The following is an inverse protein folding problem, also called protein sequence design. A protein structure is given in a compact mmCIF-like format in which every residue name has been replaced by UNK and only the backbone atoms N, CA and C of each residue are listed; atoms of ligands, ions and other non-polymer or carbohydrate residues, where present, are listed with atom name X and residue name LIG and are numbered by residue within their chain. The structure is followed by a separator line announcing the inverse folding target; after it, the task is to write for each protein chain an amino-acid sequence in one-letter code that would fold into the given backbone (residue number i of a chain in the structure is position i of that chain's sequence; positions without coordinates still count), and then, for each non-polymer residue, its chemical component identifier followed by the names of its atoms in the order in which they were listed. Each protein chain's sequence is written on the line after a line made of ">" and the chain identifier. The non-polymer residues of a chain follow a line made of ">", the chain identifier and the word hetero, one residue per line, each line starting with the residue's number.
data_IF_210859135960
#
_entry.id   IF_210859135960
#
_cell.length_a   1.000
_cell.length_b   1.000
_cell.length_c   1.000
_cell.angle_alpha   90.00
_cell.angle_beta   90.00
_cell.angle_gamma   90.00
#
_symmetry.space_group_name_H-M   'P 1'
#
loop_
_entity.id
_entity.type
_entity.pdbx_description
1 polymer ?
#
# COMPACT_ATOMS: atom_id res chain seq x y z
N UNK A 1 -18.17 -32.87 1.86
CA UNK A 1 -16.91 -32.45 1.87
C UNK A 1 -16.52 -32.00 4.01
N UNK A 2 -15.62 -31.93 4.30
CA UNK A 2 -15.70 -31.74 5.99
C UNK A 2 -15.89 -30.35 5.71
N UNK A 3 -16.94 -29.66 7.13
CA UNK A 3 -16.95 -28.39 7.21
C UNK A 3 -15.73 -28.15 8.21
N UNK A 4 -15.07 -26.69 7.08
CA UNK A 4 -13.98 -25.84 7.37
C UNK A 4 -14.14 -24.61 7.89
N UNK A 5 -13.65 -24.32 9.17
CA UNK A 5 -12.85 -23.25 9.67
C UNK A 5 -12.03 -22.44 9.42
N UNK A 6 -11.97 -21.31 8.97
CA UNK A 6 -11.43 -20.62 8.43
C UNK A 6 -10.46 -19.18 9.11
N UNK A 7 -9.60 -19.07 9.61
CA UNK A 7 -9.05 -18.07 10.52
C UNK A 7 -8.03 -16.90 9.64
N UNK A 8 -8.69 -16.01 9.27
CA UNK A 8 -7.97 -14.53 8.72
C UNK A 8 -7.29 -13.87 10.09
N UNK A 9 -5.85 -13.83 10.22
CA UNK A 9 -4.97 -13.09 10.52
C UNK A 9 -5.07 -12.02 9.77
N UNK A 10 -4.89 -10.92 11.08
CA UNK A 10 -5.00 -9.26 10.55
C UNK A 10 -4.19 -8.53 11.86
N UNK A 11 -3.43 -7.48 11.49
CA UNK A 11 -3.20 -6.25 12.42
C UNK A 11 -4.61 -5.80 13.57
N UNK A 12 -4.21 -5.88 14.59
CA UNK A 12 -5.13 -4.83 15.32
C UNK A 12 -5.86 -3.55 15.13
N UNK A 13 -5.02 -2.93 13.96
CA UNK A 13 -5.48 -1.11 14.30
C UNK A 13 -6.70 -1.49 13.59
N UNK A 14 -7.20 -0.25 13.64
CA UNK A 14 -8.94 -0.27 13.50
C UNK A 14 -8.74 -0.22 11.91
N UNK A 15 -8.29 0.58 10.77
CA UNK A 15 -8.20 0.06 9.47
C UNK A 15 -7.56 -1.32 9.08
N UNK A 16 -6.90 -2.07 9.22
CA UNK A 16 -6.40 -3.37 9.64
C UNK A 16 -7.74 -4.26 9.86
N UNK A 17 -8.78 -4.07 10.58
CA UNK A 17 -9.68 -5.13 10.78
C UNK A 17 -11.00 -4.77 10.08
N UNK A 18 -11.03 -3.59 9.88
CA UNK A 18 -11.78 -3.31 8.60
C UNK A 18 -12.22 -3.58 7.30
N UNK A 19 -10.45 -3.57 6.85
CA UNK A 19 -9.80 -4.71 5.86
C UNK A 19 -9.94 -6.54 5.84
N UNK A 20 -9.98 -6.76 7.07
CA UNK A 20 -10.44 -8.01 7.71
C UNK A 20 -11.38 -8.66 7.57
N UNK A 21 -12.27 -7.63 7.70
CA UNK A 21 -13.64 -7.43 7.58
C UNK A 21 -14.16 -7.49 6.26
N UNK A 22 -13.77 -6.66 5.55
CA UNK A 22 -14.39 -6.61 4.29
C UNK A 22 -13.50 -8.07 3.16
N UNK A 23 -12.27 -9.15 3.85
CA UNK A 23 -12.33 -9.86 3.48
C UNK A 23 -12.83 -10.86 3.44
N UNK A 24 -13.30 -10.82 5.03
CA UNK A 24 -14.31 -11.78 5.65
C UNK A 24 -15.70 -11.86 4.74
N UNK A 25 -16.26 -11.08 4.24
CA UNK A 25 -17.63 -10.89 3.68
C UNK A 25 -17.43 -11.55 2.46
N UNK A 26 -16.08 -11.09 1.47
CA UNK A 26 -16.25 -11.65 0.06
C UNK A 26 -15.65 -13.07 0.46
N UNK A 27 -15.20 -13.78 1.17
CA UNK A 27 -14.95 -15.41 1.16
C UNK A 27 -15.90 -15.85 1.71
N UNK A 28 -16.90 -15.42 2.28
CA UNK A 28 -18.32 -16.05 2.94
C UNK A 28 -19.47 -15.98 2.41
N UNK A 29 -19.33 -15.19 0.67
CA UNK A 29 -19.82 -15.15 -0.56
C UNK A 29 -19.92 -16.35 -1.11
N UNK A 30 -18.60 -17.21 -0.94
CA UNK A 30 -18.43 -18.34 -1.78
C UNK A 30 -18.38 -19.54 -1.01
N UNK A 31 -18.44 -19.46 0.55
CA UNK A 31 -17.96 -20.21 1.54
C UNK A 31 -19.15 -21.64 1.31
N UNK A 32 -19.98 -21.88 0.93
CA UNK A 32 -21.02 -23.19 0.68
C UNK A 32 -20.61 -23.54 -0.38
N UNK A 33 -19.65 -23.25 -1.38
CA UNK A 33 -18.87 -23.89 -2.66
C UNK A 33 -17.67 -24.53 -2.19
N UNK A 34 -17.13 -24.15 -0.65
CA UNK A 34 -16.13 -24.54 -0.45
C UNK A 34 -15.94 -25.55 1.17
N UNK A 35 -17.09 -25.81 1.16
CA UNK A 35 -17.35 -26.60 2.45
C UNK A 35 -17.31 -25.37 3.53
N UNK A 36 -17.10 -24.26 3.52
CA UNK A 36 -16.82 -23.58 4.95
C UNK A 36 -17.96 -23.10 5.83
N UNK A 37 -17.92 -23.36 7.00
CA UNK A 37 -19.48 -22.98 7.93
C UNK A 37 -18.82 -21.75 8.80
N UNK A 38 -17.38 -21.30 9.18
CA UNK A 38 -17.05 -20.18 10.10
C UNK A 38 -16.10 -19.85 9.33
N UNK A 39 -15.85 -18.06 9.31
CA UNK A 39 -14.77 -17.54 8.83
C UNK A 39 -14.29 -16.50 10.48
N UNK A 40 -13.41 -16.61 10.88
CA UNK A 40 -13.38 -16.48 12.11
C UNK A 40 -12.14 -15.27 12.10
N UNK A 41 -11.69 -13.22 12.35
CA UNK A 41 -10.75 -12.60 12.33
C UNK A 41 -10.18 -13.08 13.88
N UNK A 42 -8.76 -13.11 13.75
CA UNK A 42 -7.50 -13.03 14.49
C UNK A 42 -6.70 -11.70 14.46
N UNK A 43 -6.68 -10.90 16.16
CA UNK A 43 -5.75 -10.27 15.75
C UNK A 43 -4.24 -10.53 16.36
N UNK A 44 -3.46 -9.82 15.38
CA UNK A 44 -1.82 -10.15 15.77
C UNK A 44 -1.04 -8.89 15.88
N UNK A 45 -0.51 -8.87 16.97
CA UNK A 45 0.29 -7.50 17.20
C UNK A 45 1.81 -8.32 16.79
N UNK A 46 2.35 -7.00 15.43
CA UNK A 46 3.45 -7.18 14.56
C UNK A 46 4.23 -6.18 15.47
N UNK A 47 5.69 -6.40 14.72
CA UNK A 47 6.38 -5.61 15.31
C UNK A 47 6.88 -3.89 14.90
N UNK A 48 5.70 -3.93 13.51
CA UNK A 48 6.17 -2.62 13.22
C UNK A 48 4.92 -1.62 13.62
N UNK A 49 4.19 -2.96 15.09
CA UNK A 49 3.25 -1.56 15.72
C UNK A 49 3.23 -0.91 16.99
N UNK A 50 4.83 -1.55 17.30
CA UNK A 50 5.46 -1.39 18.66
C UNK A 50 6.44 -0.05 18.41
N UNK A 51 6.55 -0.12 17.70
CA UNK A 51 8.20 1.53 17.43
C UNK A 51 7.17 2.43 16.66
N UNK A 52 7.25 3.37 17.36
CA UNK A 52 6.81 4.26 17.32
C UNK A 52 7.06 5.83 17.01
N UNK A 53 8.49 6.10 17.13
CA UNK A 53 9.57 6.85 17.11
C UNK A 53 10.28 7.27 15.95
N UNK A 54 10.81 6.48 15.38
CA UNK A 54 11.97 6.00 14.61
C UNK A 54 11.22 5.94 13.32
N UNK A 55 11.57 6.08 12.05
CA UNK A 55 11.21 6.25 10.43
C UNK A 55 11.27 4.35 10.54
N UNK A 56 10.23 3.50 9.64
CA UNK A 56 10.30 2.50 9.62
C UNK A 56 11.78 1.62 9.19
N UNK A 57 12.48 2.42 8.41
CA UNK A 57 13.48 2.07 7.39
C UNK A 57 14.89 2.19 8.77
N UNK A 58 15.02 2.95 9.46
CA UNK A 58 15.52 3.28 10.33
C UNK A 58 15.71 1.61 11.87
N UNK A 59 14.36 1.30 11.86
CA UNK A 59 14.17 0.05 12.63
C UNK A 59 14.55 -1.18 12.16
N UNK A 60 15.05 -1.24 10.56
CA UNK A 60 16.17 -2.53 10.23
C UNK A 60 14.89 -3.74 10.02
N UNK A 61 14.64 -3.88 8.39
CA UNK A 61 14.20 -4.86 7.92
C UNK A 61 12.97 -5.00 6.80
N UNK A 62 12.70 -5.52 6.11
CA UNK A 62 11.86 -5.80 5.43
C UNK A 62 10.89 -6.43 5.84
N UNK A 63 9.57 -6.34 6.00
CA UNK A 63 7.79 -6.88 6.42
C UNK A 63 7.83 -6.58 7.61
N UNK A 64 8.12 -5.61 8.28
CA UNK A 64 7.88 -4.95 9.62
C UNK A 64 6.36 -5.50 9.92
N UNK A 65 5.58 -5.38 8.96
CA UNK A 65 4.23 -5.40 9.66
C UNK A 65 3.35 -6.64 9.19
N UNK A 66 4.16 -7.32 8.14
CA UNK A 66 3.76 -9.04 7.72
C UNK A 66 4.32 -10.01 8.10
N UNK A 67 5.85 -10.08 8.60
CA UNK A 67 6.67 -10.63 9.42
C UNK A 67 5.74 -12.03 10.20
N UNK A 68 5.53 -10.85 11.37
CA UNK A 68 4.97 -11.91 12.21
C UNK A 68 3.49 -12.86 11.74
N UNK A 69 2.92 -12.05 10.68
CA UNK A 69 1.62 -12.29 10.10
C UNK A 69 1.65 -13.56 9.04
N UNK A 70 2.69 -13.63 8.79
CA UNK A 70 3.56 -14.81 8.07
C UNK A 70 3.92 -15.80 8.96
N UNK A 71 4.86 -15.87 9.52
CA UNK A 71 4.77 -16.77 10.62
C UNK A 71 3.80 -17.51 11.11
N UNK A 72 2.38 -16.81 11.72
CA UNK A 72 1.40 -17.60 11.82
C UNK A 72 0.71 -18.13 10.85
N UNK A 73 1.14 -17.68 9.50
CA UNK A 73 0.62 -18.36 8.19
C UNK A 73 1.51 -19.53 8.14
N UNK A 74 2.68 -19.88 8.39
CA UNK A 74 3.59 -21.20 8.11
C UNK A 74 3.19 -21.92 8.90
N UNK A 75 2.99 -21.56 11.17
CA UNK A 75 2.78 -22.41 11.37
C UNK A 75 1.26 -22.62 11.45
N UNK A 76 0.39 -22.49 10.41
CA UNK A 76 -0.55 -22.45 10.28
C UNK A 76 -1.69 -22.33 11.31
N UNK A 77 -1.35 -21.13 12.48
CA UNK A 77 -2.27 -21.11 13.24
C UNK A 77 -3.26 -20.05 12.49
N UNK A 78 -2.83 -19.53 11.62
CA UNK A 78 -4.08 -18.63 10.47
C UNK A 78 -4.02 -19.64 9.27
N UNK A 79 -4.97 -19.05 8.34
CA UNK A 79 -5.31 -19.93 7.10
C UNK A 79 -5.24 -18.44 5.93
N UNK A 80 -5.54 -17.56 6.49
CA UNK A 80 -5.48 -16.31 5.20
C UNK A 80 -4.78 -15.24 6.28
N UNK A 81 -3.76 -14.41 5.71
CA UNK A 81 -3.31 -13.24 6.05
C UNK A 81 -3.98 -12.00 5.33
N UNK A 82 -4.51 -11.24 6.10
CA UNK A 82 -4.70 -9.98 5.20
C UNK A 82 -4.10 -8.71 5.82
N UNK A 83 -3.82 -7.82 4.33
CA UNK A 83 -2.82 -7.34 4.48
C UNK A 83 -3.07 -5.53 3.58
N UNK A 84 -2.49 -4.37 4.23
CA UNK A 84 -2.47 -3.50 3.21
C UNK A 84 -1.69 -3.73 1.97
N UNK A 85 -1.25 -3.74 0.95
CA UNK A 85 -0.41 -4.37 -0.04
C UNK A 85 0.27 -3.54 -0.68
N UNK A 86 0.52 -1.84 -0.13
CA UNK A 86 1.50 -1.38 -0.05
C UNK A 86 2.46 -1.45 0.91
N UNK A 87 2.21 -2.20 2.25
CA UNK A 87 2.75 -2.38 3.68
C UNK A 87 3.80 -3.74 3.06
N UNK A 88 3.33 -4.27 2.28
CA UNK A 88 4.24 -5.73 1.69
C UNK A 88 5.65 -4.97 1.12
N UNK A 89 6.33 -6.63 1.39
CA UNK A 89 7.62 -6.43 0.71
C UNK A 89 7.33 -6.94 -0.93
N UNK A 90 8.60 -6.41 -1.51
CA UNK A 90 8.16 -7.11 -3.28
C UNK A 90 8.62 -8.06 -3.62
N UNK A 91 9.05 -9.01 -2.31
CA UNK A 91 9.45 -10.51 -2.60
C UNK A 91 8.35 -11.29 -1.88
N UNK A 92 8.07 -12.03 -2.66
CA UNK A 92 7.15 -13.59 -1.67
C UNK A 92 8.11 -14.44 -0.30
N UNK A 93 7.17 -14.18 0.65
CA UNK A 93 8.29 -15.12 1.48
C UNK A 93 7.76 -16.64 0.91
N UNK A 94 8.97 -17.66 1.08
CA UNK A 94 8.84 -18.67 1.07
C UNK A 94 8.07 -19.45 1.33
N UNK A 95 6.78 -20.32 0.74
CA UNK A 95 6.13 -21.29 1.06
C UNK A 95 4.72 -20.60 1.16
N UNK A 96 4.64 -19.08 0.77
CA UNK A 96 3.69 -17.89 0.96
C UNK A 96 3.13 -17.74 0.07
N UNK A 97 1.97 -17.74 -0.44
CA UNK A 97 1.19 -16.93 -2.08
C UNK A 97 0.72 -15.62 -1.95
N UNK A 98 0.75 -14.64 -2.14
CA UNK A 98 -0.34 -12.99 -2.22
C UNK A 98 -0.14 -13.12 -3.93
N UNK A 99 -1.63 -13.61 -4.31
CA UNK A 99 -2.22 -13.61 -5.20
C UNK A 99 -3.53 -13.62 -5.57
N UNK A 100 -3.99 -12.92 -4.23
CA UNK A 100 -5.50 -12.66 -4.53
C UNK A 100 -5.63 -10.89 -4.06
N UNK A 101 -6.35 -10.28 -4.54
CA UNK A 101 -6.42 -9.03 -4.26
C UNK A 101 -8.35 -8.32 -4.67
N UNK A 102 -8.38 -7.41 -3.48
CA UNK A 102 -9.66 -7.21 -3.38
C UNK A 102 -10.03 -6.23 -4.55
N UNK A 103 -11.19 -5.57 -5.03
CA UNK A 103 -11.25 -4.35 -5.64
C UNK A 103 -10.69 -3.06 -5.11
N UNK A 104 -9.91 -2.58 -5.86
CA UNK A 104 -9.31 -1.41 -5.47
C UNK A 104 -9.92 -0.26 -4.65
N UNK A 105 -9.66 0.32 -3.63
CA UNK A 105 -9.91 1.52 -3.02
C UNK A 105 -9.28 2.58 -4.03
N UNK A 106 -10.12 3.43 -3.93
CA UNK A 106 -9.04 4.76 -4.27
C UNK A 106 -8.16 5.07 -3.78
N UNK A 107 -7.10 4.89 -4.84
CA UNK A 107 -5.50 4.89 -4.28
C UNK A 107 -4.72 6.42 -4.23
N UNK A 108 -5.82 7.77 -4.33
CA UNK A 108 -5.19 8.91 -4.17
C UNK A 108 -4.53 9.38 -3.07
N UNK A 109 -3.69 10.46 -2.79
CA UNK A 109 -3.14 11.07 -1.63
C UNK A 109 -4.17 12.26 -1.67
N UNK A 110 -4.28 12.50 -0.20
CA UNK A 110 -5.03 13.27 0.26
C UNK A 110 -4.45 14.49 1.41
N UNK A 111 -4.45 15.81 1.11
CA UNK A 111 -4.23 16.58 2.58
C UNK A 111 -5.13 16.71 3.44
N UNK A 112 -4.89 16.97 4.97
CA UNK A 112 -5.21 17.23 5.74
C UNK A 112 -4.99 18.30 6.50
N UNK A 113 -5.22 19.73 6.68
CA UNK A 113 -4.51 20.84 6.91
C UNK A 113 -5.10 21.80 7.87
N UNK A 114 -4.66 22.47 8.64
CA UNK A 114 -5.56 23.32 9.93
C UNK A 114 -6.12 24.35 8.44
N UNK A 115 -7.66 24.92 9.58
CA UNK A 115 -8.32 25.28 8.62
C UNK A 115 -8.97 25.43 7.22
N UNK A 116 -8.27 23.92 6.69
CA UNK A 116 -9.35 23.16 5.69
C UNK A 116 -8.31 24.01 4.44
N UNK A 117 -7.40 24.56 4.39
CA UNK A 117 -6.21 24.99 3.04
C UNK A 117 -5.97 23.71 2.33
N UNK A 118 -5.87 23.79 0.94
CA UNK A 118 -5.25 23.45 0.53
C UNK A 118 -3.70 23.33 0.20
N UNK A 119 -3.03 23.29 -0.34
CA UNK A 119 -0.98 23.05 -0.48
C UNK A 119 -0.97 24.23 -0.97
N UNK A 120 -1.76 24.34 -1.62
CA UNK A 120 -0.91 26.03 -2.69
C UNK A 120 -1.02 26.98 -1.26
N UNK A 121 -2.00 27.21 -0.49
CA UNK A 121 -2.24 28.22 0.51
C UNK A 121 -2.27 28.26 1.72
N UNK A 122 -1.11 26.69 1.77
CA UNK A 122 -0.32 27.15 3.15
C UNK A 122 0.76 28.10 3.07
N UNK A 123 0.84 28.43 3.96
CA UNK A 123 1.95 29.51 4.43
C UNK A 123 3.73 28.88 3.72
N UNK A 124 4.67 30.05 3.66
CA UNK A 124 5.62 29.54 3.00
C UNK A 124 6.55 28.70 4.66
N UNK A 125 7.41 27.64 4.18
CA UNK A 125 8.26 26.82 5.44
C UNK A 125 6.44 25.95 6.43
N UNK A 126 5.28 25.83 5.73
CA UNK A 126 4.46 25.22 6.61
C UNK A 126 5.57 23.75 6.75
N UNK A 127 4.79 23.19 7.79
CA UNK A 127 5.18 21.81 8.19
C UNK A 127 4.43 20.82 8.00
N UNK A 128 4.67 19.59 6.74
CA UNK A 128 4.20 18.66 6.17
C UNK A 128 4.30 17.79 7.00
N UNK A 129 3.38 16.80 7.78
CA UNK A 129 3.81 15.63 8.44
C UNK A 129 3.67 14.72 7.28
N UNK A 130 4.99 13.72 7.44
CA UNK A 130 4.62 12.63 6.83
C UNK A 130 5.98 11.47 6.84
N UNK A 131 5.59 9.89 6.68
CA UNK A 131 7.19 9.67 6.78
C UNK A 131 7.74 8.49 5.58
N UNK A 132 6.80 8.81 4.49
CA UNK A 132 7.61 8.92 3.29
C UNK A 132 8.50 9.30 2.18
N UNK A 133 9.46 9.21 2.00
CA UNK A 133 10.44 9.75 1.09
C UNK A 133 9.34 9.98 -0.12
N UNK A 134 8.56 8.95 -1.02
CA UNK A 134 7.78 9.37 -1.91
C UNK A 134 7.07 10.80 -1.87
N UNK A 135 6.32 10.56 -0.78
CA UNK A 135 5.28 11.17 -0.38
C UNK A 135 6.27 13.16 -0.25
N UNK A 136 7.02 13.14 0.65
CA UNK A 136 8.16 14.28 0.68
C UNK A 136 8.52 14.82 -0.53
N UNK A 137 9.44 13.63 -1.30
CA UNK A 137 9.91 14.33 -2.68
C UNK A 137 8.81 15.13 -3.66
N UNK A 138 7.83 14.27 -3.54
CA UNK A 138 5.92 14.54 -4.89
C UNK A 138 5.75 16.08 -4.28
N UNK A 139 5.57 16.09 -2.75
CA UNK A 139 5.19 17.24 -2.15
C UNK A 139 6.41 18.42 -2.47
N UNK A 140 7.97 18.21 -2.33
CA UNK A 140 8.69 19.32 -2.66
C UNK A 140 9.08 19.69 -3.77
N UNK A 141 8.72 18.78 -5.10
CA UNK A 141 8.41 19.14 -5.92
C UNK A 141 7.19 19.95 -6.72
N UNK A 142 6.07 20.08 -5.85
CA UNK A 142 5.05 20.79 -6.11
C UNK A 142 5.45 22.75 -5.20
N UNK A 143 5.70 21.91 -4.33
CA UNK A 143 6.08 23.30 -3.49
C UNK A 143 7.43 23.04 -2.57
N UNK A 144 8.72 23.65 -2.99
CA UNK A 144 9.77 23.30 -2.37
C UNK A 144 9.62 24.57 -0.86
N UNK A 145 9.35 24.63 -0.79
CA UNK A 145 9.53 25.88 0.48
C UNK A 145 9.09 25.74 1.60
N UNK A 146 8.02 24.08 1.41
CA UNK A 146 7.68 23.50 2.84
C UNK A 146 8.16 22.75 3.14
N UNK A 147 8.32 22.18 4.42
CA UNK A 147 9.28 21.55 5.56
C UNK A 147 8.39 20.50 5.86
N UNK A 148 9.04 19.22 5.17
CA UNK A 148 8.50 17.68 5.51
C UNK A 148 8.85 17.20 6.73
N UNK A 149 8.39 16.41 7.55
CA UNK A 149 8.62 16.04 9.19
C UNK A 149 8.12 14.69 9.22
N UNK A 150 8.95 14.19 9.85
CA UNK A 150 8.93 12.32 10.17
C UNK A 150 7.06 12.67 10.98
N UNK A 151 6.36 11.80 10.60
CA UNK A 151 4.86 11.53 11.47
C UNK A 151 4.74 10.38 11.69
N UNK A 152 4.60 9.88 12.74
CA UNK A 152 4.23 8.12 13.05
C UNK A 152 2.51 8.11 13.74
N UNK A 153 2.94 7.01 13.97
CA UNK A 153 1.43 6.35 14.46
C UNK A 153 0.33 6.08 13.51
N UNK A 154 -0.97 5.62 14.04
CA UNK A 154 -2.25 5.40 12.62
C UNK A 154 -2.83 6.51 12.38
N UNK A 155 -4.04 6.07 11.71
CA UNK A 155 -4.90 7.41 11.49
C UNK A 155 -4.93 8.25 12.34
N UNK A 156 -5.88 8.09 13.03
CA UNK A 156 -6.27 9.11 14.54
C UNK A 156 -5.50 9.16 15.05
N UNK A 157 -3.80 8.69 15.52
CA UNK A 157 -2.83 9.32 16.21
C UNK A 157 -2.02 10.48 14.72
N UNK A 158 -2.13 10.69 14.08
CA UNK A 158 -1.54 11.54 13.16
C UNK A 158 -2.52 13.05 13.32
N UNK A 159 -3.73 12.70 12.73
CA UNK A 159 -4.77 13.29 12.78
C UNK A 159 -4.81 14.09 14.55
N UNK A 160 -4.85 13.64 15.62
CA UNK A 160 -4.55 14.05 16.84
C UNK A 160 -3.32 15.01 16.93
N UNK A 161 -2.43 14.86 16.29
CA UNK A 161 -1.05 15.34 16.26
C UNK A 161 -1.12 16.96 15.17
N UNK A 162 -1.97 16.46 14.38
CA UNK A 162 -2.15 17.73 13.65
C UNK A 162 -3.29 18.98 14.40
N UNK A 163 -4.13 18.40 15.14
CA UNK A 163 -5.27 19.43 15.88
C UNK A 163 -4.13 19.38 17.57
N UNK A 164 -2.88 19.01 18.22
CA UNK A 164 -2.21 19.19 19.10
C UNK A 164 -1.03 20.72 18.20
N UNK A 165 -1.36 21.03 16.59
CA UNK A 165 -0.53 21.63 15.99
C UNK A 165 0.84 21.73 16.14
N UNK A 166 1.53 20.24 16.30
CA UNK A 166 2.48 20.04 15.98
C UNK A 166 2.94 19.75 13.98
N UNK A 167 1.92 19.71 13.90
CA UNK A 167 2.40 20.28 12.40
C UNK A 167 1.20 21.36 11.06
N UNK A 168 1.07 21.73 10.31
CA UNK A 168 0.15 22.57 9.45
C UNK A 168 -0.67 21.46 9.08
N UNK A 169 -0.05 20.82 8.37
CA UNK A 169 -0.86 19.67 7.49
C UNK A 169 0.08 18.49 7.42
N UNK A 170 -0.79 17.18 7.28
CA UNK A 170 -0.24 15.42 7.12
C UNK A 170 -1.05 15.57 5.35
N UNK A 171 -0.26 14.48 5.14
CA UNK A 171 -0.20 13.89 3.70
C UNK A 171 -1.02 12.23 3.92
N UNK A 172 -1.94 11.66 3.78
CA UNK A 172 -2.47 10.57 3.89
C UNK A 172 -2.90 9.50 2.48
N UNK A 173 -3.11 8.30 2.47
CA UNK A 173 -4.27 7.67 1.33
C UNK A 173 -5.33 8.23 1.79
N UNK A 174 -6.11 8.31 0.64
CA UNK A 174 -7.35 8.64 0.41
C UNK A 174 -7.89 7.07 0.85
N UNK A 175 -7.49 5.92 0.61
CA UNK A 175 -8.11 4.50 1.03
C UNK A 175 -8.40 4.24 2.82
N UNK A 176 -7.70 4.97 3.34
CA UNK A 176 -7.16 4.55 4.54
C UNK A 176 -8.29 5.62 5.21
N UNK A 177 -8.51 7.02 4.85
CA UNK A 177 -9.37 7.91 5.31
C UNK A 177 -10.75 7.62 5.14
N UNK A 178 -11.04 6.99 4.06
CA UNK A 178 -12.62 6.69 3.22
C UNK A 178 -12.78 5.19 4.53
N UNK A 179 -11.77 4.44 4.18
CA UNK A 179 -12.61 2.72 4.99
C UNK A 179 -12.76 3.53 6.61
N UNK A 180 -12.16 4.46 7.53
CA UNK A 180 -12.54 5.23 8.65
C UNK A 180 -13.75 5.77 8.82
N UNK A 181 -14.08 6.05 7.62
CA UNK A 181 -15.54 7.07 7.35
C UNK A 181 -14.79 8.47 7.86
N UNK A 182 -13.52 8.95 7.81
CA UNK A 182 -13.07 9.79 8.46
C UNK A 182 -12.33 11.52 7.25
N UNK A 183 -13.64 11.02 6.03
CA UNK A 183 -13.42 11.82 4.81
C UNK A 183 -13.80 13.76 4.94
N UNK A 184 -14.44 13.89 5.92
CA UNK A 184 -14.91 15.28 6.86
C UNK A 184 -13.75 16.05 6.91
N UNK A 185 -12.46 15.41 6.99
CA UNK A 185 -10.92 15.97 7.58
C UNK A 185 -10.48 16.54 6.24
N UNK A 186 -10.79 16.39 5.33
CA UNK A 186 -9.95 16.04 3.84
C UNK A 186 -10.13 17.70 3.24
N UNK A 187 -9.08 18.18 3.36
CA UNK A 187 -8.87 19.74 2.82
C UNK A 187 -8.37 19.39 1.11
N UNK A 188 -7.78 18.43 0.69
CA UNK A 188 -7.43 18.33 -0.62
C UNK A 188 -7.39 17.00 -0.91
N UNK A 189 -7.84 16.63 -2.34
CA UNK A 189 -7.55 15.49 -3.06
C UNK A 189 -6.56 15.12 -4.14
N UNK A 190 -5.52 14.92 -3.90
CA UNK A 190 -4.68 15.34 -5.10
C UNK A 190 -4.95 13.80 -6.52
N UNK A 191 -5.00 14.47 -7.63
CA UNK A 191 -4.91 13.60 -8.74
C UNK A 191 -3.63 12.17 -8.84
N UNK A 192 -4.10 11.60 -9.04
CA UNK A 192 -2.99 10.25 -9.06
C UNK A 192 -1.72 10.98 -9.96
N UNK A 193 -1.72 11.79 -11.25
CA UNK A 193 -0.38 12.48 -11.81
C UNK A 193 0.06 13.88 -10.78
N UNK A 194 -0.74 14.35 -9.89
CA UNK A 194 0.12 14.95 -8.74
C UNK A 194 1.04 14.84 -8.05
N UNK A 195 0.02 13.61 -7.41
CA UNK A 195 1.02 12.90 -6.48
C UNK A 195 0.82 11.73 -6.66
N UNK A 196 1.77 10.53 -7.58
CA UNK A 196 1.68 9.20 -7.84
C UNK A 196 1.41 8.33 -6.95
N UNK A 197 0.47 7.68 -6.76
CA UNK A 197 0.59 6.68 -5.41
C UNK A 197 1.59 5.44 -5.35
N UNK A 198 2.04 5.08 -4.42
CA UNK A 198 2.68 3.73 -4.26
C UNK A 198 2.28 2.86 -4.90
N UNK A 199 3.09 1.90 -5.66
CA UNK A 199 2.70 0.30 -5.59
C UNK A 199 1.56 0.06 -4.78
N UNK A 200 0.47 -0.80 -5.28
CA UNK A 200 -0.90 -1.60 -4.19
C UNK A 200 -1.06 -0.14 -2.78
N UNK A 201 -1.24 0.88 -3.26
CA UNK A 201 -2.00 1.92 -2.72
C UNK A 201 -3.56 1.61 -2.72
N UNK A 202 -4.25 1.50 -1.86
CA UNK A 202 -5.88 1.32 -1.90
C UNK A 202 -6.26 -0.07 -2.04
N UNK A 203 -5.32 -0.87 -2.07
CA UNK A 203 -5.10 -2.47 -2.24
C UNK A 203 -5.14 -3.45 -0.86
N UNK A 204 -6.15 -4.15 -0.87
CA UNK A 204 -6.62 -5.25 0.13
C UNK A 204 -5.87 -6.39 -0.48
N UNK A 205 -4.83 -7.29 0.42
CA UNK A 205 -4.03 -8.33 -0.21
C UNK A 205 -4.51 -9.54 0.73
N UNK A 206 -4.93 -10.53 -0.19
CA UNK A 206 -5.24 -11.78 0.98
C UNK A 206 -4.24 -12.58 0.43
N UNK A 207 -3.36 -13.10 1.65
CA UNK A 207 -2.18 -14.17 1.62
C UNK A 207 -2.52 -15.16 1.93
N UNK A 208 -1.92 -16.91 1.67
CA UNK A 208 -2.31 -17.79 2.17
C UNK A 208 -0.88 -18.92 2.08
N UNK A 209 -0.50 -19.86 2.31
CA UNK A 209 0.15 -20.89 1.57
C UNK A 209 0.03 -21.75 0.79
N UNK A 210 0.82 -21.61 -0.23
CA UNK A 210 0.99 -21.98 -1.60
C UNK A 210 0.86 -23.24 -1.64
N UNK A 211 0.49 -24.38 -1.22
CA UNK A 211 0.59 -25.59 -0.81
C UNK A 211 -0.92 -26.07 -0.50
N UNK A 212 -1.73 -24.96 -0.19
CA UNK A 212 -3.11 -24.75 0.02
C UNK A 212 -4.34 -24.70 -1.34
N UNK A 213 -4.41 -25.86 -1.75
CA UNK A 213 -4.84 -26.02 -3.35
C UNK A 213 -6.67 -25.71 -2.72
N UNK A 214 -7.06 -26.19 -2.17
CA UNK A 214 -8.59 -25.76 -1.44
C UNK A 214 -8.86 -24.16 -1.45
N UNK A 215 -7.57 -23.45 -0.58
CA UNK A 215 -7.97 -22.41 -0.40
C UNK A 215 -7.56 -21.26 -1.23
N UNK A 216 -6.64 -21.40 -2.52
CA UNK A 216 -5.74 -20.68 -3.26
C UNK A 216 -7.03 -20.83 -4.54
N UNK A 217 -8.08 -22.26 -4.71
CA UNK A 217 -9.67 -22.19 -5.40
C UNK A 217 -10.28 -20.74 -4.96
N UNK A 218 -10.51 -21.31 -3.72
CA UNK A 218 -11.57 -20.22 -2.85
C UNK A 218 -11.21 -18.56 -3.61
N UNK A 219 -9.61 -18.48 -2.80
CA UNK A 219 -9.16 -16.61 -3.26
C UNK A 219 -9.45 -16.54 -4.45
N UNK A 220 -8.84 -17.27 -5.82
CA UNK A 220 -9.24 -16.84 -7.33
C UNK A 220 -10.95 -16.45 -7.56
N UNK A 221 -11.99 -17.00 -6.50
CA UNK A 221 -13.43 -16.64 -6.75
C UNK A 221 -13.29 -15.41 -6.18
N UNK A 222 -12.80 -14.90 -4.72
CA UNK A 222 -12.02 -13.61 -4.91
C UNK A 222 -11.92 -12.56 -5.19
N UNK A 223 -10.97 -13.14 -5.95
CA UNK A 223 -9.58 -11.78 -6.81
C UNK A 223 -10.86 -10.82 -7.54
N UNK A 224 -10.22 -10.11 -7.45
CA UNK A 224 -10.57 -8.51 -8.13
C UNK A 224 -9.62 -8.82 -9.79
N UNK A 225 -9.85 -8.88 -11.10
CA UNK A 225 -9.33 -9.29 -12.09
C UNK A 225 -8.77 -8.09 -12.26
N UNK A 226 -9.42 -7.11 -12.29
CA UNK A 226 -8.61 -5.63 -13.30
C UNK A 226 -7.77 -5.10 -11.62
N UNK A 227 -7.92 -5.26 -10.86
CA UNK A 227 -7.50 -4.90 -9.48
C UNK A 227 -5.91 -5.93 -9.93
N UNK A 228 -6.27 -7.15 -9.59
CA UNK A 228 -4.32 -8.06 -10.49
C UNK A 228 -3.95 -7.74 -11.29
N UNK A 229 -4.36 -7.45 -12.63
CA UNK A 229 -3.85 -7.32 -13.55
C UNK A 229 -2.84 -5.73 -13.41
N UNK A 230 -3.44 -4.39 -12.82
CA UNK A 230 -2.83 -3.47 -12.80
C UNK A 230 -1.77 -3.36 -10.93
N UNK A 231 -1.74 -4.53 -10.61
CA UNK A 231 -1.19 -4.91 -9.18
C UNK A 231 0.15 -5.27 -10.00
N UNK A 232 0.17 -6.47 -10.86
CA UNK A 232 1.18 -6.83 -11.36
C UNK A 232 2.28 -6.09 -12.62
N UNK A 233 1.53 -5.02 -12.66
CA UNK A 233 2.75 -3.80 -13.54
C UNK A 233 3.17 -3.36 -12.31
N UNK A 234 2.55 -2.96 -11.54
CA UNK A 234 3.11 -2.00 -10.20
C UNK A 234 3.96 -2.56 -9.51
N UNK A 235 3.73 -3.88 -8.72
CA UNK A 235 4.38 -4.39 -7.99
C UNK A 235 5.92 -5.05 -8.83
N UNK A 236 6.10 -5.24 -10.15
CA UNK A 236 6.76 -5.58 -10.67
C UNK A 236 7.97 -4.61 -10.82
N UNK A 237 7.72 -3.44 -11.22
CA UNK A 237 8.17 -2.00 -11.17
C UNK A 237 9.45 -2.06 -9.80
N UNK A 238 8.64 -2.57 -8.69
CA UNK A 238 9.49 -2.29 -7.20
C UNK A 238 10.76 -3.48 -7.18
N UNK A 239 9.70 -4.89 -7.77
CA UNK A 239 10.54 -5.85 -7.72
C UNK A 239 11.98 -5.57 -8.52
N UNK A 240 12.06 -5.36 -9.63
CA UNK A 240 13.03 -5.03 -10.64
C UNK A 240 13.59 -3.65 -9.94
N UNK A 241 13.59 -3.10 -9.23
CA UNK A 241 14.13 -1.92 -8.21
C UNK A 241 14.80 -2.45 -7.48
N UNK A 242 14.08 -3.92 -6.75
CA UNK A 242 14.44 -4.09 -5.02
C UNK A 242 13.88 -3.13 -4.18
N UNK A 243 12.83 -2.42 -4.84
CA UNK A 243 12.36 -1.39 -3.73
C UNK A 243 12.33 -1.56 -2.72
N UNK A 244 12.11 -1.06 -1.22
CA UNK A 244 11.76 -1.08 0.11
C UNK A 244 11.26 0.52 0.46
N UNK A 245 11.11 0.37 1.67
CA UNK A 245 10.24 1.38 2.45
C UNK A 245 11.20 2.95 2.88
N UNK A 246 12.85 2.70 2.03
CA UNK A 246 13.51 3.59 1.93
C UNK A 246 13.26 4.26 0.26
N UNK A 247 12.86 3.78 -0.04
CA UNK A 247 12.63 3.81 -2.17
C UNK A 247 11.89 4.42 -2.44
N UNK A 248 12.17 6.29 -2.46
CA UNK A 248 11.26 7.40 -3.09
C UNK A 248 10.45 6.56 -4.66
N UNK A 249 9.86 5.73 -4.37
CA UNK A 249 9.05 5.07 -5.70
C UNK A 249 7.34 5.83 -5.63
N UNK A 250 7.01 5.50 -6.75
CA UNK A 250 5.28 6.15 -7.43
C UNK A 250 5.26 4.95 -8.14
N UNK A 251 4.46 4.45 -8.15
CA UNK A 251 3.96 3.54 -9.56
C UNK A 251 2.36 3.17 -9.41
N UNK A 252 1.16 3.53 -10.89
CA UNK A 252 0.22 3.61 -10.64
C UNK A 252 -0.33 2.86 -11.95
N UNK A 253 -1.05 2.10 -11.88
CA UNK A 253 -1.32 1.59 -12.94
C UNK A 253 -3.41 1.74 -13.30
N UNK A 254 -3.55 2.16 -14.57
CA UNK A 254 -5.10 2.26 -14.58
C UNK A 254 -5.55 1.62 -15.82
N UNK A 255 -6.49 0.69 -15.97
CA UNK A 255 -6.93 -0.14 -16.92
C UNK A 255 -7.85 0.76 -17.81
N UNK A 256 -8.28 1.29 -19.30
CA UNK A 256 -9.35 1.40 -19.57
C UNK A 256 -9.01 1.27 -20.89
N UNK A 257 -10.37 0.26 -21.06
CA UNK A 257 -10.64 -0.60 -22.68
C UNK A 257 -9.65 -1.94 -22.39
N UNK A 258 -8.84 -1.75 -23.12
CA UNK A 258 -8.20 -2.60 -23.44
C UNK A 258 -6.35 -2.77 -23.51
N UNK A 259 -6.58 -1.43 -22.90
CA UNK A 259 -5.62 -1.09 -22.51
C UNK A 259 -4.86 -0.98 -20.84
N UNK A 260 -3.80 -1.37 -20.73
CA UNK A 260 -2.69 -0.91 -19.26
C UNK A 260 -1.90 0.18 -19.07
N UNK A 261 -2.45 1.54 -18.57
CA UNK A 261 -1.37 2.80 -18.30
C UNK A 261 -0.69 2.31 -17.04
N UNK A 262 0.55 2.89 -17.23
CA UNK A 262 1.38 2.39 -16.13
C UNK A 262 2.38 4.06 -16.13
N UNK A 263 1.94 5.04 -14.83
CA UNK A 263 2.93 5.92 -14.67
C UNK A 263 4.21 5.21 -13.40
N UNK A 264 5.38 6.04 -13.62
CA UNK A 264 5.89 5.51 -12.62
C UNK A 264 6.91 6.92 -12.40
N UNK A 265 7.39 7.06 -10.80
CA UNK A 265 8.15 8.09 -10.55
C UNK A 265 9.31 7.59 -9.35
N UNK A 266 10.57 8.30 -9.71
CA UNK A 266 11.68 7.01 -8.90
C UNK A 266 12.27 8.81 -8.55
N UNK A 267 13.17 8.84 -6.99
CA UNK A 267 13.81 9.92 -6.80
C UNK A 267 15.00 9.41 -5.94
N UNK A 268 16.26 9.86 -6.23
CA UNK A 268 17.50 10.06 -6.10
C UNK A 268 17.42 9.56 -4.70
N UNK A 269 18.11 9.06 -3.59
CA UNK A 269 18.07 9.07 -2.32
C UNK A 269 18.24 10.57 -1.02
N UNK A 270 18.32 11.17 -1.98
CA UNK A 270 18.54 13.03 -1.61
C UNK A 270 17.53 13.59 -1.98
N UNK A 271 16.44 13.05 -2.86
CA UNK A 271 15.23 13.44 -3.45
C UNK A 271 15.68 14.80 -4.57
N UNK A 272 16.81 15.04 -5.13
CA UNK A 272 17.31 16.00 -6.21
C UNK A 272 17.52 15.46 -7.43
N UNK A 273 17.38 14.07 -7.74
CA UNK A 273 16.86 13.56 -9.52
C UNK A 273 15.79 13.23 -9.29
N UNK A 274 14.90 13.38 -10.03
CA UNK A 274 13.71 12.59 -10.82
C UNK A 274 13.81 12.50 -12.04
N UNK A 275 13.11 10.63 -11.92
CA UNK A 275 13.50 10.16 -13.03
C UNK A 275 11.79 9.45 -13.21
N UNK A 276 10.73 10.12 -14.17
CA UNK A 276 9.87 9.69 -14.59
C UNK A 276 9.91 9.35 -15.89
N UNK A 277 8.73 7.99 -16.05
CA UNK A 277 8.20 7.42 -16.88
C UNK A 277 6.67 7.08 -16.84
N UNK A 278 6.11 7.05 -18.02
CA UNK A 278 4.64 7.01 -18.64
C UNK A 278 4.78 6.05 -19.93
N UNK A 279 4.07 5.10 -19.61
CA UNK A 279 3.33 4.38 -20.50
C UNK A 279 2.57 3.05 -20.71
N UNK A 280 1.84 3.27 -21.70
CA UNK A 280 0.69 2.47 -22.22
C UNK A 280 0.90 1.07 -23.13
N UNK A 281 0.48 -0.23 -22.47
CA UNK A 281 0.42 -0.98 -23.67
C UNK A 281 -0.96 -1.74 -23.57
N UNK A 282 -1.18 -3.03 -24.16
CA UNK A 282 -2.01 -4.06 -24.00
C UNK A 282 -2.36 -4.34 -22.83
N UNK A 283 -3.27 -5.04 -22.27
CA UNK A 283 -3.90 -5.38 -20.95
C UNK A 283 -2.91 -6.98 -20.64
N UNK A 284 -2.75 -8.05 -21.74
CA UNK A 284 -2.22 -8.99 -21.68
C UNK A 284 -0.62 -8.95 -20.97
N UNK A 285 0.07 -7.62 -21.35
CA UNK A 285 1.44 -7.35 -21.31
C UNK A 285 1.66 -6.43 -19.94
N UNK A 286 0.74 -6.81 -19.02
CA UNK A 286 0.81 -6.08 -17.78
C UNK A 286 1.88 -6.13 -17.17
N UNK A 287 2.05 -7.50 -16.91
CA UNK A 287 3.58 -7.75 -16.56
C UNK A 287 5.33 -7.06 -16.85
N UNK A 288 5.03 -7.43 -18.61
CA UNK A 288 5.99 -7.07 -19.12
C UNK A 288 6.16 -5.67 -18.99
N UNK A 289 5.17 -5.11 -18.94
CA UNK A 289 5.35 -3.45 -19.15
C UNK A 289 6.02 -3.02 -17.81
N UNK A 290 5.60 -3.61 -16.65
CA UNK A 290 5.89 -3.02 -15.41
C UNK A 290 7.68 -3.61 -14.91
N UNK A 291 8.06 -4.67 -15.14
CA UNK A 291 9.49 -5.39 -15.74
C UNK A 291 10.11 -4.46 -16.52
N UNK A 292 10.00 -3.97 -17.55
CA UNK A 292 10.20 -2.75 -18.18
C UNK A 292 10.62 -1.27 -17.96
N UNK A 293 9.97 -1.20 -17.48
CA UNK A 293 10.12 0.49 -16.89
C UNK A 293 10.84 0.19 -15.37
N UNK A 294 10.48 -0.63 -14.95
CA UNK A 294 11.49 -0.96 -13.81
C UNK A 294 13.09 -1.17 -14.30
N UNK A 295 13.61 -1.95 -15.25
CA UNK A 295 14.95 -1.78 -15.85
C UNK A 295 14.90 -0.50 -16.58
N UNK A 296 14.05 0.08 -16.71
CA UNK A 296 14.53 1.71 -17.64
C UNK A 296 14.52 2.90 -16.47
N UNK A 297 13.74 2.72 -15.38
CA UNK A 297 13.86 3.59 -13.94
C UNK A 297 15.44 3.26 -13.97
N UNK A 298 15.84 1.95 -13.69
CA UNK A 298 16.74 1.33 -12.55
C UNK A 298 18.23 2.29 -13.39
N UNK A 299 18.27 1.93 -15.00
CA UNK A 299 19.53 2.59 -15.98
C UNK A 299 19.41 4.05 -15.68
N UNK A 300 18.45 4.53 -15.66
CA UNK A 300 18.26 5.96 -15.51
C UNK A 300 18.95 6.77 -14.51
N UNK A 301 18.37 5.56 -13.34
CA UNK A 301 18.69 6.52 -12.19
C UNK A 301 20.74 5.91 -11.84
N UNK A 302 20.95 5.29 -12.23
CA UNK A 302 22.29 4.41 -12.35
C UNK A 302 22.87 4.05 -10.66
N UNK A 303 21.29 3.69 -10.02
CA UNK A 303 21.17 2.74 -8.63
C UNK A 303 21.33 4.10 -7.89
N UNK A 304 21.08 5.41 -7.90
CA UNK A 304 21.21 6.64 -7.00
C UNK A 304 20.07 6.81 -6.24
N UNK A 305 18.89 5.83 -6.58
CA UNK A 305 18.05 5.56 -4.95
C UNK A 305 18.26 4.92 -4.16
N UNK A 306 19.48 4.01 -3.78
CA UNK A 306 19.99 2.87 -3.12
C UNK A 306 20.92 3.54 -2.33
N UNK A 307 21.26 2.79 -0.91
CA UNK A 307 22.55 3.24 -0.45
C UNK A 307 23.48 2.53 -0.97
#
# INVERSE_FOLDING_TARGET
>A
MKNRKIIIGSRGSKLALIYAEKAREKILKHSKDFGIEEVIIKEIVTKGDQVQDKRLSEVGGKGLFSKTIEVELLEKKIDIAVHALKDMPSEETKGLLTDCFLERNDPREILISKDNKHLKDLASNSIIGTSSYRREFQIKKIRDDLNCKLIRGNVDTRIRKLKENLYDAIILSYAGIDSLGLNQNISQTFSTSEIIPCAGQGVIALQCRDNDESLIELLKQVDHQSTHISIKAERNVLKVLEGDCETAVGAFANIEGSKINLEVELFSLDGSKRFYLKSSESVDKAEKLGIEMGKTLKKMSNNSYKK
#
